data_IF_667580657350
#
_entry.id   IF_667580657350
#
_cell.length_a   1.000
_cell.length_b   1.000
_cell.length_c   1.000
_cell.angle_alpha   90.00
_cell.angle_beta   90.00
_cell.angle_gamma   90.00
#
_symmetry.space_group_name_H-M   'P 1'
#
loop_
_entity.id
_entity.type
_entity.pdbx_description
1 polymer ?
#
# COMPACT_ATOMS: atom_id res chain seq x y z
N UNK A 1 6.79 10.80 0.40
CA UNK A 1 7.07 9.48 -0.20
C UNK A 1 5.87 9.62 -0.80
N UNK A 2 5.56 9.06 -2.07
CA UNK A 2 4.41 9.18 -2.89
C UNK A 2 4.03 7.44 -3.41
N UNK A 3 3.22 7.18 -4.25
CA UNK A 3 3.12 6.13 -4.60
C UNK A 3 3.62 5.87 -5.82
N UNK A 4 4.23 5.42 -6.21
CA UNK A 4 4.89 5.07 -7.49
C UNK A 4 3.72 4.08 -8.07
N UNK A 5 2.84 4.44 -9.27
CA UNK A 5 1.50 3.79 -10.19
C UNK A 5 2.71 2.88 -10.78
N UNK A 6 3.56 3.31 -11.52
CA UNK A 6 4.53 1.84 -12.53
C UNK A 6 5.15 1.07 -11.33
N UNK A 7 5.80 0.86 -10.00
CA UNK A 7 6.03 -0.45 -9.21
C UNK A 7 4.32 -0.84 -8.56
N UNK A 8 3.37 -0.38 -8.43
CA UNK A 8 2.27 -0.54 -7.91
C UNK A 8 2.05 -1.61 -8.84
N UNK A 9 1.49 -0.95 -10.50
CA UNK A 9 1.11 -2.04 -11.69
C UNK A 9 2.15 -3.30 -11.82
N UNK A 10 3.17 -3.08 -11.40
CA UNK A 10 4.51 -4.53 -12.21
C UNK A 10 4.08 -5.35 -10.52
N UNK A 11 4.00 -4.70 -9.55
CA UNK A 11 3.74 -5.61 -8.54
C UNK A 11 2.73 -6.22 -8.13
N UNK A 12 1.19 -5.64 -8.38
CA UNK A 12 -0.20 -6.19 -8.92
C UNK A 12 -0.03 -7.08 -9.93
N UNK A 13 0.53 -6.98 -10.96
CA UNK A 13 0.97 -8.00 -11.78
C UNK A 13 1.25 -9.00 -11.55
N UNK A 14 2.65 -9.44 -10.97
CA UNK A 14 3.30 -10.45 -10.38
C UNK A 14 2.38 -10.97 -9.74
N UNK A 15 1.78 -10.28 -8.72
CA UNK A 15 0.60 -10.85 -7.68
C UNK A 15 -0.22 -11.48 -7.85
N UNK A 16 -0.96 -11.19 -9.03
CA UNK A 16 -2.32 -11.17 -9.99
C UNK A 16 -1.83 -13.05 -11.03
N UNK A 17 -1.22 -12.47 -11.39
CA UNK A 17 -0.45 -13.87 -12.10
C UNK A 17 -0.33 -14.79 -11.38
N UNK A 18 0.02 -15.51 -10.25
CA UNK A 18 0.10 -16.34 -9.29
C UNK A 18 -1.26 -16.26 -8.56
N UNK A 19 -2.32 -15.79 -8.54
CA UNK A 19 -3.64 -15.95 -7.49
C UNK A 19 -4.91 -15.39 -7.98
N UNK A 20 -5.20 -15.33 -9.66
CA UNK A 20 -6.26 -14.79 -9.73
C UNK A 20 -7.15 -15.74 -10.16
N UNK A 21 -6.81 -17.07 -10.27
CA UNK A 21 -7.74 -18.26 -10.14
C UNK A 21 -8.09 -18.66 -9.06
N UNK A 22 -7.65 -18.16 -8.08
CA UNK A 22 -8.48 -18.21 -6.87
C UNK A 22 -8.70 -17.61 -5.86
N UNK A 23 -8.92 -16.30 -6.08
CA UNK A 23 -9.17 -14.79 -5.21
C UNK A 23 -10.66 -14.44 -6.46
N UNK A 24 -11.53 -13.88 -5.05
CA UNK A 24 -12.64 -13.69 -5.80
C UNK A 24 -12.55 -12.27 -6.09
N UNK A 25 -13.96 -11.91 -6.33
CA UNK A 25 -13.73 -10.60 -7.32
C UNK A 25 -13.50 -9.61 -6.67
N UNK A 26 -14.26 -9.34 -4.96
CA UNK A 26 -13.79 -8.74 -4.14
C UNK A 26 -12.79 -8.64 -3.73
N UNK A 27 -11.87 -9.69 -3.41
CA UNK A 27 -10.07 -9.58 -2.96
C UNK A 27 -9.57 -8.89 -3.97
N UNK A 28 -9.76 -9.18 -5.40
CA UNK A 28 -9.22 -8.55 -6.50
C UNK A 28 -9.41 -6.96 -6.25
N UNK A 29 -10.83 -6.75 -6.46
CA UNK A 29 -11.55 -5.20 -6.27
C UNK A 29 -10.53 -4.49 -4.79
N UNK A 30 -10.17 -4.91 -3.86
CA UNK A 30 -9.86 -4.80 -2.53
C UNK A 30 -8.40 -4.14 -2.49
N UNK A 31 -7.22 -4.62 -3.39
CA UNK A 31 -6.33 -4.85 -3.82
C UNK A 31 -5.62 -3.37 -3.66
N UNK A 32 -6.47 -2.26 -4.07
CA UNK A 32 -5.73 -1.07 -3.83
C UNK A 32 -5.83 -0.72 -2.54
N UNK A 33 -7.02 -0.83 -1.88
CA UNK A 33 -7.05 -0.89 -0.43
C UNK A 33 -6.20 -1.19 0.76
N UNK A 34 -5.96 -2.89 0.51
CA UNK A 34 -4.73 -3.60 1.19
C UNK A 34 -3.70 -2.32 1.54
N UNK A 35 -2.91 -1.91 0.51
CA UNK A 35 -1.69 -1.29 0.87
C UNK A 35 -2.00 0.13 1.41
N UNK A 36 -2.67 0.89 1.35
CA UNK A 36 -3.40 2.22 2.01
C UNK A 36 -3.35 1.75 3.66
N UNK A 37 -4.69 0.63 3.53
CA UNK A 37 -4.44 -0.08 5.32
C UNK A 37 -3.32 -0.30 5.82
N UNK A 38 -2.84 -0.99 5.39
CA UNK A 38 -1.37 -1.53 6.00
C UNK A 38 -0.43 -0.30 6.38
N UNK A 39 -0.43 0.69 5.45
CA UNK A 39 0.37 2.34 5.53
C UNK A 39 -0.31 2.69 6.29
N UNK A 40 -1.93 2.64 6.93
CA UNK A 40 -2.04 3.81 7.86
C UNK A 40 -2.02 2.91 8.86
N UNK A 41 -1.94 1.49 9.54
CA UNK A 41 -1.53 0.63 10.46
C UNK A 41 -0.23 1.14 10.72
N UNK A 42 0.77 1.01 10.01
CA UNK A 42 2.33 1.46 10.07
C UNK A 42 2.70 3.23 10.69
N UNK A 43 1.78 3.55 9.71
CA UNK A 43 1.65 5.48 10.08
C UNK A 43 1.87 5.22 11.29
N UNK A 44 0.24 4.82 12.07
CA UNK A 44 -0.26 4.78 13.63
C UNK A 44 0.76 4.16 14.54
N UNK A 45 1.47 3.00 14.23
CA UNK A 45 2.08 2.66 15.12
C UNK A 45 3.83 3.05 14.84
N UNK A 46 4.07 4.09 14.40
CA UNK A 46 5.62 5.07 14.50
C UNK A 46 4.89 6.26 15.22
N UNK A 47 3.91 6.71 15.03
CA UNK A 47 3.54 7.65 15.62
C UNK A 47 2.94 7.41 17.17
N UNK A 48 2.36 5.97 17.96
CA UNK A 48 2.18 5.51 19.04
C UNK A 48 3.36 5.73 19.57
N UNK A 49 4.27 5.06 19.23
CA UNK A 49 5.83 4.73 19.47
C UNK A 49 6.31 6.06 19.88
N UNK A 50 6.36 6.98 18.88
CA UNK A 50 6.99 8.41 18.92
C UNK A 50 6.34 8.65 20.88
N UNK A 51 5.15 8.76 20.16
CA UNK A 51 4.56 9.00 21.94
C UNK A 51 5.07 8.69 23.17
N UNK A 52 5.05 7.64 22.68
CA UNK A 52 5.37 6.57 24.10
C UNK A 52 6.83 6.59 24.45
N UNK A 53 8.08 7.14 23.79
CA UNK A 53 9.40 7.42 23.79
C UNK A 53 10.34 6.61 23.11
N UNK A 54 9.54 6.08 22.02
CA UNK A 54 10.20 4.93 20.61
C UNK A 54 10.98 3.88 21.76
N UNK A 55 10.50 2.84 22.14
CA UNK A 55 10.08 1.78 22.98
C UNK A 55 10.01 0.51 22.43
N UNK A 56 9.36 0.53 20.95
CA UNK A 56 9.26 -0.35 20.14
C UNK A 56 10.16 -0.25 19.22
N UNK A 57 10.17 0.18 18.16
CA UNK A 57 11.37 0.42 16.79
C UNK A 57 12.62 0.90 17.32
N UNK A 58 13.46 0.59 16.60
CA UNK A 58 14.42 1.20 16.73
C UNK A 58 15.09 2.58 16.20
N UNK A 59 15.39 3.48 16.60
CA UNK A 59 15.38 4.69 16.57
C UNK A 59 16.80 5.28 16.42
N UNK A 60 17.90 5.92 15.73
CA UNK A 60 18.82 6.59 15.55
C UNK A 60 19.08 7.83 16.20
N UNK A 61 17.96 8.55 16.17
CA UNK A 61 18.11 10.11 16.64
C UNK A 61 16.43 10.27 17.51
N UNK A 62 15.91 11.20 18.20
CA UNK A 62 14.27 11.96 18.90
C UNK A 62 13.25 11.32 17.93
N UNK A 63 13.63 11.72 16.83
CA UNK A 63 12.45 12.30 15.97
C UNK A 63 12.15 11.16 14.49
N UNK A 64 13.23 10.10 14.65
CA UNK A 64 13.28 9.66 13.79
C UNK A 64 11.74 8.69 13.72
N UNK A 65 10.97 8.49 14.39
CA UNK A 65 9.25 7.75 14.28
C UNK A 65 8.69 8.71 13.74
N UNK A 66 9.16 10.13 14.42
CA UNK A 66 8.15 11.43 13.79
C UNK A 66 8.08 11.37 12.34
N UNK A 67 8.97 11.03 12.10
CA UNK A 67 9.76 11.22 10.59
C UNK A 67 9.34 9.87 9.42
N UNK A 68 9.33 8.84 10.17
CA UNK A 68 8.67 7.74 9.34
C UNK A 68 7.50 8.00 9.39
N UNK A 69 6.48 8.38 10.72
CA UNK A 69 5.38 8.49 10.60
C UNK A 69 5.04 9.72 9.14
N UNK A 70 5.65 10.87 9.16
CA UNK A 70 5.31 11.45 8.24
C UNK A 70 5.57 10.75 6.84
N UNK A 71 6.21 9.98 6.32
CA UNK A 71 6.84 9.42 5.57
C UNK A 71 5.59 8.92 5.28
N UNK A 72 5.26 8.12 5.99
CA UNK A 72 3.72 7.32 5.72
C UNK A 72 2.19 7.80 5.51
N UNK A 73 2.49 8.98 6.66
CA UNK A 73 1.20 9.35 6.06
C UNK A 73 1.27 10.21 4.52
N UNK A 74 2.61 10.78 4.00
CA UNK A 74 2.23 11.42 2.79
C UNK A 74 2.35 10.07 1.40
N UNK A 75 2.97 9.07 1.70
CA UNK A 75 2.14 7.68 0.89
C UNK A 75 1.00 7.25 0.67
N UNK A 76 0.17 7.35 2.15
CA UNK A 76 -0.81 7.07 2.33
C UNK A 76 -1.97 8.43 2.25
N UNK A 77 -1.88 9.77 1.94
CA UNK A 77 -2.39 10.77 1.08
C UNK A 77 -2.23 10.40 -0.64
N UNK A 78 -1.27 10.20 -0.99
CA UNK A 78 -0.63 9.63 -2.06
C UNK A 78 -1.32 8.40 -2.95
N UNK A 79 -1.52 7.78 -2.13
CA UNK A 79 -2.40 6.58 -2.77
C UNK A 79 -4.21 6.82 -2.68
N UNK A 80 -4.36 7.66 -1.57
CA UNK A 80 -6.11 8.12 -1.42
C UNK A 80 -6.13 8.97 -2.42
N UNK A 81 -5.27 9.93 -3.01
CA UNK A 81 -5.48 11.01 -4.07
C UNK A 81 -5.10 9.98 -5.70
N UNK A 82 -4.52 9.06 -5.53
CA UNK A 82 -4.43 8.02 -6.65
C UNK A 82 -5.34 6.32 -6.90
N UNK A 83 -6.76 6.99 -5.46
CA UNK A 83 -7.23 5.32 -5.75
C UNK A 83 -8.11 4.82 -7.10
N UNK A 84 -7.94 6.22 -8.12
CA UNK A 84 -9.21 5.88 -8.93
C UNK A 84 -8.29 5.06 -10.10
N UNK A 85 -6.72 5.63 -10.18
CA UNK A 85 -5.76 4.77 -11.54
C UNK A 85 -5.36 3.55 -11.07
N UNK A 86 -5.16 3.11 -9.29
CA UNK A 86 -4.90 1.97 -9.16
C UNK A 86 -6.04 0.97 -9.08
N UNK A 87 -7.43 1.68 -9.10
CA UNK A 87 -8.27 0.67 -9.20
C UNK A 87 -8.26 0.28 -10.76
N UNK A 88 -8.02 1.45 -11.60
CA UNK A 88 -7.87 1.10 -12.82
C UNK A 88 -7.10 0.30 -13.75
N UNK A 89 -5.77 0.10 -12.57
CA UNK A 89 -4.44 -0.67 -13.28
C UNK A 89 -5.19 -2.13 -12.66
N UNK A 90 -5.50 -2.29 -11.62
CA UNK A 90 -6.26 -3.58 -11.14
C UNK A 90 -7.01 -4.50 -12.23
N UNK A 91 -8.22 -3.61 -12.22
CA UNK A 91 -9.01 -4.12 -13.54
C UNK A 91 -8.74 -4.58 -14.87
N UNK A 92 -7.28 -3.47 -15.49
CA UNK A 92 -6.37 -3.84 -16.46
C UNK A 92 -6.09 -5.23 -16.48
N UNK A 93 -5.09 -5.55 -15.42
CA UNK A 93 -4.43 -6.44 -14.89
C UNK A 93 -5.45 -7.83 -14.80
N UNK A 94 -6.56 -8.12 -14.37
CA UNK A 94 -7.18 -8.93 -14.32
C UNK A 94 -7.48 -9.21 -15.66
N UNK A 95 -8.71 -8.46 -16.62
CA UNK A 95 -9.23 -8.13 -17.71
C UNK A 95 -7.60 -9.10 -18.42
N UNK A 96 -6.52 -8.48 -18.52
CA UNK A 96 -5.33 -9.18 -19.69
C UNK A 96 -5.17 -10.17 -19.45
N UNK A 97 -5.75 -10.86 -18.12
CA UNK A 97 -5.12 -11.90 -17.38
C UNK A 97 -6.73 -13.36 -18.13
N UNK A 98 -7.55 -12.60 -17.77
CA UNK A 98 -8.70 -13.65 -18.07
C UNK A 98 -8.80 -13.87 -19.29
N UNK A 99 -8.60 -13.07 -20.34
CA UNK A 99 -8.14 -13.08 -21.61
C UNK A 99 -7.27 -13.62 -22.59
N UNK A 100 -6.09 -14.48 -21.73
CA UNK A 100 -5.12 -15.33 -21.82
C UNK A 100 -4.97 -16.48 -21.14
N UNK A 101 -6.20 -16.97 -20.72
CA UNK A 101 -6.60 -18.37 -20.18
C UNK A 101 -7.94 -18.65 -21.22
#
# INVERSE_FOLDING_TARGET
MFIDLELFESYSKGFLEQTVEFLNQTEIDELYFAPQLLTFIIALRFLTDYLNGDVYFKVDHEKHNLQRWYAQKQLLLSMEENEHEMRQILKKIEKDLKNKS
#
